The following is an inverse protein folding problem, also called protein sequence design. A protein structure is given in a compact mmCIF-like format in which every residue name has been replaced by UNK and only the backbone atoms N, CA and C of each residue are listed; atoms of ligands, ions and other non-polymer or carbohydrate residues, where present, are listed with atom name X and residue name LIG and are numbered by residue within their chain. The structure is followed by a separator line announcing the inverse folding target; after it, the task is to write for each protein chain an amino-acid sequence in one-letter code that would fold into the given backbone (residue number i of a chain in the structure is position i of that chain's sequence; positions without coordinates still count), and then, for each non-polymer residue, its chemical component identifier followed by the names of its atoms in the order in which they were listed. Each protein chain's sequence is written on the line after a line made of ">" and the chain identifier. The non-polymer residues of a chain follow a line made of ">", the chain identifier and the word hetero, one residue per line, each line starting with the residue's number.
data_IF_529275809528
#
_entry.id   IF_529275809528
#
_cell.length_a   1.000
_cell.length_b   1.000
_cell.length_c   1.000
_cell.angle_alpha   90.00
_cell.angle_beta   90.00
_cell.angle_gamma   90.00
#
_symmetry.space_group_name_H-M   'P 1'
#
loop_
_entity.id
_entity.type
_entity.pdbx_description
1 polymer ?
#
# COMPACT_ATOMS: atom_id res chain seq x y z
N UNK A 1 -14.15 -60.35 15.07
CA UNK A 1 -14.75 -58.60 15.16
C UNK A 1 -13.65 -57.82 15.19
N UNK A 2 -14.15 -56.92 14.42
CA UNK A 2 -12.98 -56.08 13.44
C UNK A 2 -12.74 -54.65 14.48
N UNK A 3 -11.30 -54.94 15.03
CA UNK A 3 -11.04 -53.38 15.15
C UNK A 3 -10.52 -52.47 15.17
N UNK A 4 -11.75 -51.30 15.29
CA UNK A 4 -11.87 -49.74 14.32
C UNK A 4 -10.80 -49.24 15.16
N UNK A 5 -9.85 -48.98 15.26
CA UNK A 5 -8.72 -48.48 15.85
C UNK A 5 -8.82 -47.24 14.46
N UNK A 6 -9.81 -46.49 14.86
CA UNK A 6 -10.02 -45.13 14.21
C UNK A 6 -9.94 -44.18 15.10
N UNK A 7 -8.16 -43.95 15.54
CA UNK A 7 -7.89 -42.59 16.31
C UNK A 7 -8.55 -41.54 16.46
N UNK A 8 -9.67 -41.14 16.96
CA UNK A 8 -9.77 -39.63 16.90
C UNK A 8 -8.57 -38.95 17.05
N UNK A 9 -7.90 -38.20 15.95
CA UNK A 9 -7.69 -37.33 16.54
C UNK A 9 -8.32 -35.65 17.23
N UNK A 10 -7.81 -35.71 17.95
CA UNK A 10 -8.51 -34.55 18.83
C UNK A 10 -8.65 -33.24 17.89
N UNK A 11 -9.95 -33.19 18.11
CA UNK A 11 -10.59 -31.71 17.23
C UNK A 11 -9.46 -30.94 16.96
N UNK A 12 -8.49 -30.60 17.86
CA UNK A 12 -7.28 -29.51 18.20
C UNK A 12 -6.48 -29.77 17.03
N UNK A 13 -5.98 -31.12 17.01
CA UNK A 13 -4.87 -31.65 15.46
C UNK A 13 -5.22 -31.67 14.14
N UNK A 14 -7.18 -31.61 14.14
CA UNK A 14 -7.58 -31.69 12.89
C UNK A 14 -7.68 -30.34 12.70
N UNK A 15 -7.88 -29.39 13.20
CA UNK A 15 -7.76 -28.00 13.37
C UNK A 15 -6.47 -27.23 12.63
N UNK A 16 -5.29 -27.79 13.61
CA UNK A 16 -3.85 -27.74 12.63
C UNK A 16 -3.50 -27.67 11.63
N UNK A 17 -3.84 -29.06 11.20
CA UNK A 17 -3.63 -29.64 9.89
C UNK A 17 -4.50 -28.77 9.19
N UNK A 18 -5.39 -28.46 9.23
CA UNK A 18 -6.45 -27.67 7.81
C UNK A 18 -5.53 -26.24 7.61
N UNK A 19 -5.32 -25.39 9.53
CA UNK A 19 -4.60 -24.35 9.46
C UNK A 19 -3.15 -24.43 8.39
N UNK A 20 -2.76 -25.46 8.78
CA UNK A 20 -0.99 -25.75 7.93
C UNK A 20 -1.50 -25.67 6.16
N UNK A 21 -2.33 -26.50 5.98
CA UNK A 21 -2.92 -26.43 4.81
C UNK A 21 -3.54 -25.22 3.87
N UNK A 22 -4.02 -24.26 5.13
CA UNK A 22 -4.28 -23.22 4.34
C UNK A 22 -3.13 -22.06 4.04
N UNK A 23 -2.43 -21.87 4.86
CA UNK A 23 -0.84 -21.57 5.07
C UNK A 23 0.00 -22.20 4.17
N UNK A 24 0.20 -23.17 3.57
CA UNK A 24 0.55 -23.90 2.72
C UNK A 24 0.32 -23.51 0.96
N UNK A 25 -1.06 -23.31 0.93
CA UNK A 25 -2.08 -22.82 -0.19
C UNK A 25 -1.53 -21.69 -0.38
N UNK A 26 -1.56 -20.77 0.22
CA UNK A 26 -1.39 -19.34 0.32
C UNK A 26 0.08 -19.35 0.05
N UNK A 27 1.11 -19.99 0.93
CA UNK A 27 2.77 -20.03 0.75
C UNK A 27 3.06 -20.09 -1.22
N UNK A 28 1.99 -21.10 -1.97
CA UNK A 28 2.69 -21.54 -2.57
C UNK A 28 1.68 -20.78 -3.80
N UNK A 29 0.49 -20.36 -3.53
CA UNK A 29 0.45 -18.81 -4.83
C UNK A 29 0.89 -18.03 -4.38
N UNK A 30 1.42 -17.52 -3.78
CA UNK A 30 2.40 -16.20 -3.03
C UNK A 30 3.50 -16.35 -4.03
N UNK A 31 4.57 -17.88 -3.62
CA UNK A 31 5.79 -17.87 -4.34
C UNK A 31 5.33 -18.21 -5.79
N UNK A 32 4.38 -18.74 -6.36
CA UNK A 32 4.00 -19.30 -7.98
C UNK A 32 3.96 -17.81 -8.87
N UNK A 33 2.69 -16.63 -8.41
CA UNK A 33 2.38 -15.68 -8.98
C UNK A 33 3.38 -14.34 -8.84
N UNK A 34 3.97 -14.48 -7.39
CA UNK A 34 4.77 -13.52 -6.69
C UNK A 34 3.89 -12.32 -6.28
N UNK A 35 4.38 -12.02 -5.26
CA UNK A 35 3.95 -11.44 -4.33
C UNK A 35 3.77 -9.83 -4.52
N UNK A 36 3.70 -9.41 -5.83
CA UNK A 36 3.60 -8.60 -6.14
C UNK A 36 2.47 -8.15 -7.03
N UNK A 37 1.49 -9.11 -7.67
CA UNK A 37 0.57 -9.84 -7.87
C UNK A 37 -0.84 -9.68 -6.82
N UNK A 38 -0.29 -9.99 -5.58
CA UNK A 38 -1.13 -10.29 -4.15
C UNK A 38 -0.92 -8.86 -3.41
N UNK A 39 -0.10 -7.67 -4.06
CA UNK A 39 0.44 -6.46 -3.21
C UNK A 39 -1.06 -5.43 -3.22
N UNK A 40 -1.72 -5.74 -4.32
CA UNK A 40 -2.64 -5.02 -4.77
C UNK A 40 -3.80 -5.21 -3.85
N UNK A 41 -4.07 -6.52 -3.90
CA UNK A 41 -5.57 -6.86 -3.12
C UNK A 41 -5.47 -6.19 -1.57
N UNK A 42 -3.76 -6.21 -0.87
CA UNK A 42 -3.41 -5.94 0.71
C UNK A 42 -3.14 -4.16 0.96
N UNK A 43 -2.53 -3.41 -0.20
CA UNK A 43 -2.45 -2.46 -0.10
C UNK A 43 -3.44 -1.59 -0.10
N UNK A 44 -3.85 -0.45 0.91
CA UNK A 44 -4.99 0.03 1.06
C UNK A 44 -5.01 0.84 -0.34
N UNK A 45 -6.75 1.14 -0.33
CA UNK A 45 -6.72 2.06 -1.84
C UNK A 45 -6.52 3.54 -1.88
N UNK A 46 -6.41 4.08 -0.30
CA UNK A 46 -6.02 5.37 -0.02
C UNK A 46 -4.37 5.27 0.29
N UNK A 47 -3.11 6.14 0.13
CA UNK A 47 -2.20 6.51 0.73
C UNK A 47 -1.53 7.66 0.72
N UNK A 48 -2.93 8.84 1.11
CA UNK A 48 -3.06 10.05 1.19
C UNK A 48 -2.09 10.62 2.05
N UNK A 49 -2.20 9.98 3.15
CA UNK A 49 -1.59 9.93 4.83
C UNK A 49 -0.03 10.27 4.41
N UNK A 50 0.21 9.11 3.68
CA UNK A 50 1.69 8.83 3.63
C UNK A 50 2.62 9.71 2.77
N UNK A 51 1.76 10.28 2.00
CA UNK A 51 2.24 11.14 1.01
C UNK A 51 2.42 12.22 1.66
N UNK A 52 1.14 12.77 2.30
CA UNK A 52 1.37 14.17 3.00
C UNK A 52 2.90 13.67 3.81
N UNK A 53 2.80 13.01 4.95
CA UNK A 53 3.88 12.72 5.70
C UNK A 53 5.20 12.87 4.96
N UNK A 54 5.41 11.90 4.08
CA UNK A 54 6.42 12.36 3.24
C UNK A 54 6.49 13.43 2.44
N UNK A 55 5.70 14.31 1.54
CA UNK A 55 6.07 15.62 1.67
C UNK A 55 6.64 16.93 2.64
N UNK A 56 6.16 16.46 3.85
CA UNK A 56 6.00 17.29 4.94
C UNK A 56 7.42 17.15 5.29
N UNK A 57 8.14 15.91 5.65
CA UNK A 57 9.28 15.65 5.88
C UNK A 57 10.38 16.14 5.15
N UNK A 58 10.17 15.96 3.56
CA UNK A 58 11.43 16.51 2.68
C UNK A 58 11.59 17.70 2.49
N UNK A 59 9.92 18.56 2.89
CA UNK A 59 10.12 20.01 2.66
C UNK A 59 11.02 20.51 4.35
N UNK A 60 10.66 19.61 5.54
CA UNK A 60 11.55 19.82 6.55
C UNK A 60 12.80 20.03 6.67
N UNK A 61 13.29 19.09 6.50
CA UNK A 61 14.58 18.82 6.22
C UNK A 61 15.60 18.97 4.56
N UNK A 62 15.01 20.30 4.06
CA UNK A 62 15.29 20.77 2.76
C UNK A 62 16.03 20.07 1.72
N UNK A 63 14.88 18.50 1.44
CA UNK A 63 15.82 17.73 0.95
C UNK A 63 14.88 17.90 -0.87
N UNK A 64 15.48 18.43 -1.41
CA UNK A 64 15.60 18.99 -2.92
C UNK A 64 14.63 18.03 -3.84
N UNK A 65 15.70 17.25 -3.64
CA UNK A 65 15.46 15.63 -4.77
C UNK A 65 14.19 14.99 -4.10
N UNK A 66 14.07 15.00 -3.16
CA UNK A 66 12.95 14.17 -2.91
C UNK A 66 11.23 14.98 -2.94
N UNK A 67 11.49 16.54 -2.53
CA UNK A 67 10.34 17.18 -3.12
C UNK A 67 10.33 17.38 -4.03
N UNK A 68 11.36 17.81 -5.06
CA UNK A 68 10.74 18.10 -6.41
C UNK A 68 11.14 17.51 -7.63
N UNK A 69 12.16 16.47 -7.49
CA UNK A 69 12.46 15.90 -8.65
C UNK A 69 11.66 14.11 -8.30
N UNK A 70 11.55 13.46 -7.15
CA UNK A 70 10.95 12.26 -6.93
C UNK A 70 9.43 12.02 -7.00
N UNK A 71 9.16 10.91 -8.24
CA UNK A 71 7.93 11.02 -8.00
C UNK A 71 6.94 10.14 -7.26
N UNK A 72 6.15 10.13 -6.73
CA UNK A 72 5.49 9.57 -5.78
C UNK A 72 3.78 9.55 -6.18
N UNK A 73 3.18 8.10 -6.34
CA UNK A 73 2.42 7.67 -6.67
C UNK A 73 1.44 7.58 -5.56
N UNK A 74 0.65 8.56 -5.57
CA UNK A 74 -0.86 9.09 -4.99
C UNK A 74 -1.92 8.45 -5.22
N UNK A 75 -2.40 7.40 -4.49
CA UNK A 75 -3.84 6.89 -4.22
C UNK A 75 -4.57 7.32 -3.94
N UNK A 76 -6.10 7.84 -4.16
CA UNK A 76 -7.24 8.07 -3.93
C UNK A 76 -8.56 7.66 -4.60
N UNK A 77 -9.55 7.79 -3.74
CA UNK A 77 -10.89 7.46 -4.64
C UNK A 77 -11.47 8.34 -5.24
N UNK A 78 -11.25 9.26 -4.81
CA UNK A 78 -11.87 10.69 -5.26
C UNK A 78 -10.69 11.88 -6.27
N UNK A 79 -9.96 10.73 -6.78
CA UNK A 79 -8.60 11.70 -7.91
C UNK A 79 -9.29 12.10 -9.49
N UNK A 80 -9.19 13.18 -9.60
CA UNK A 80 -9.47 13.69 -10.94
C UNK A 80 -9.55 12.60 -12.27
N UNK A 81 -10.39 12.57 -12.89
CA UNK A 81 -10.89 11.83 -14.21
C UNK A 81 -10.75 10.54 -13.98
N UNK A 82 -11.64 10.05 -13.17
CA UNK A 82 -11.85 8.56 -11.94
C UNK A 82 -10.54 7.35 -12.30
N UNK A 83 -9.46 8.19 -12.18
CA UNK A 83 -7.91 7.54 -11.97
C UNK A 83 -7.94 6.75 -10.46
N UNK A 84 -7.35 6.37 -10.05
CA UNK A 84 -6.98 5.36 -9.37
C UNK A 84 -5.57 5.11 -8.66
N UNK A 85 -4.49 5.98 -9.20
CA UNK A 85 -3.38 6.53 -9.03
C UNK A 85 -3.09 7.28 -9.93
N UNK A 86 -1.84 8.20 -9.32
CA UNK A 86 -1.20 9.36 -10.05
C UNK A 86 0.17 9.38 -9.83
N UNK A 87 1.02 9.56 -10.59
CA UNK A 87 2.67 9.10 -10.25
C UNK A 87 3.21 10.59 -10.40
N UNK A 88 3.26 11.26 -9.67
CA UNK A 88 3.92 13.01 -9.45
C UNK A 88 4.70 13.34 -8.31
N UNK A 89 5.37 14.28 -8.36
CA UNK A 89 6.36 14.89 -6.97
C UNK A 89 5.47 15.91 -6.31
N UNK A 90 6.22 15.96 -4.92
CA UNK A 90 5.73 16.95 -3.81
C UNK A 90 5.08 17.78 -4.31
N UNK A 91 6.22 18.57 -5.26
CA UNK A 91 5.98 20.11 -5.72
C UNK A 91 4.29 19.82 -6.70
N UNK A 92 4.56 19.37 -7.82
CA UNK A 92 2.91 19.46 -8.02
C UNK A 92 2.06 19.08 -7.81
N UNK A 93 1.80 17.90 -6.23
CA UNK A 93 0.73 18.20 -5.49
C UNK A 93 0.34 19.09 -4.41
N UNK A 94 1.53 19.72 -4.11
CA UNK A 94 1.37 21.16 -3.25
C UNK A 94 1.01 22.49 -4.11
N UNK A 95 1.35 22.40 -5.47
CA UNK A 95 0.82 23.38 -6.05
C UNK A 95 -0.52 23.88 -5.95
N UNK A 96 -0.48 25.10 -5.57
CA UNK A 96 -2.06 25.81 -5.62
C UNK A 96 -2.59 26.09 -6.69
N UNK A 97 -1.69 26.21 -7.87
CA UNK A 97 -2.30 26.13 -8.92
C UNK A 97 -2.79 25.22 -9.84
N UNK A 98 -2.73 23.83 -9.01
CA UNK A 98 -3.59 22.84 -9.08
C UNK A 98 -4.67 22.56 -8.28
N UNK A 99 -5.65 22.59 -8.19
CA UNK A 99 -6.85 22.91 -7.23
C UNK A 99 -7.06 21.39 -7.03
N UNK A 100 -6.96 20.23 -7.78
CA UNK A 100 -7.37 19.25 -7.46
C UNK A 100 -6.71 18.17 -6.39
N UNK A 101 -5.82 18.69 -5.94
CA UNK A 101 -4.99 17.91 -4.84
C UNK A 101 -4.79 18.94 -3.58
N UNK A 102 -5.61 20.03 -3.70
CA UNK A 102 -5.38 20.87 -2.29
C UNK A 102 -6.33 20.44 -1.21
N UNK A 103 -7.39 19.82 -1.58
CA UNK A 103 -7.89 18.92 -0.44
C UNK A 103 -7.26 17.89 0.37
N UNK A 104 -6.41 17.19 0.12
CA UNK A 104 -5.19 16.60 0.39
C UNK A 104 -4.22 16.88 1.90
N UNK A 105 -4.43 18.31 1.75
CA UNK A 105 -3.76 18.85 2.29
C UNK A 105 -1.94 18.99 2.34
N UNK A 106 -1.57 18.59 1.40
CA UNK A 106 0.06 18.24 1.01
C UNK A 106 0.41 20.23 0.57
N UNK A 107 1.26 20.34 1.77
CA UNK A 107 1.65 22.14 1.84
C UNK A 107 2.74 22.41 1.12
N UNK A 108 2.62 23.73 0.31
CA UNK A 108 3.86 23.96 -0.33
C UNK A 108 4.45 24.17 0.09
N UNK A 109 6.15 24.35 -0.17
CA UNK A 109 7.47 24.73 0.19
C UNK A 109 8.23 25.77 -0.30
N UNK A 110 7.54 26.68 -0.40
CA UNK A 110 8.43 27.77 -1.05
C UNK A 110 9.63 27.91 -1.31
N UNK A 111 10.44 27.71 -2.39
CA UNK A 111 11.69 28.36 -2.39
C UNK A 111 13.00 27.20 -2.57
N UNK A 112 12.30 25.97 -1.94
CA UNK A 112 13.16 24.78 -1.55
C UNK A 112 13.17 24.12 -3.66
N UNK A 113 11.84 24.46 -4.63
CA UNK A 113 12.86 23.79 -5.70
C UNK A 113 13.34 25.43 -6.85
N UNK A 114 14.62 25.02 -7.24
CA UNK A 114 15.32 25.55 -8.10
C UNK A 114 14.35 26.10 -9.38
#
# INVERSE_FOLDING_TARGET
>A
MINKRGQGLSTNAIILIILGVVILVVLIIGFTLGWERLAPWIKPSNNVKDIVQACSIACSTENVYDYCSFKRELKAEDLPDDVKSIEETCKFFSDTANTDYTKYGIKDCPGLCP
#
